data_IF_396973585404
#
_entry.id   IF_396973585404
#
_cell.length_a   1.000
_cell.length_b   1.000
_cell.length_c   1.000
_cell.angle_alpha   90.00
_cell.angle_beta   90.00
_cell.angle_gamma   90.00
#
_symmetry.space_group_name_H-M   'P 1'
#
loop_
_entity.id
_entity.type
_entity.pdbx_description
1 polymer ?
#
# COMPACT_ATOMS: atom_id res chain seq x y z
N UNK A 1 -20.22 -13.06 20.34
CA UNK A 1 -19.30 -13.77 19.77
C UNK A 1 -18.73 -13.39 18.62
N UNK A 2 -17.53 -12.96 18.55
CA UNK A 2 -16.74 -11.85 17.45
C UNK A 2 -16.88 -12.50 15.77
N UNK A 3 -17.66 -11.72 15.19
CA UNK A 3 -17.81 -12.19 13.64
C UNK A 3 -17.21 -11.32 12.58
N UNK A 4 -17.10 -11.64 11.28
CA UNK A 4 -16.08 -10.84 10.56
C UNK A 4 -16.61 -9.27 10.49
N UNK A 5 -17.76 -8.97 10.61
CA UNK A 5 -18.99 -7.72 10.05
C UNK A 5 -18.29 -6.57 11.63
N UNK A 6 -18.28 -7.57 12.74
CA UNK A 6 -18.30 -7.03 13.88
C UNK A 6 -16.22 -5.92 14.04
N UNK A 7 -15.89 -6.61 12.94
CA UNK A 7 -14.41 -6.06 13.21
C UNK A 7 -13.52 -5.31 11.68
N UNK A 8 -14.65 -5.92 10.51
CA UNK A 8 -14.34 -5.23 9.47
C UNK A 8 -15.48 -4.48 9.01
N UNK A 9 -15.54 -3.31 8.07
CA UNK A 9 -16.45 -2.88 7.48
C UNK A 9 -16.14 -3.30 5.69
N UNK A 10 -17.66 -3.70 5.36
CA UNK A 10 -17.25 -4.68 3.90
C UNK A 10 -17.16 -3.15 2.93
N UNK A 11 -15.89 -3.16 1.54
CA UNK A 11 -16.28 -2.14 0.82
C UNK A 11 -16.59 -3.01 -0.70
N UNK A 12 -17.79 -3.30 -1.05
CA UNK A 12 -18.34 -4.36 -1.99
C UNK A 12 -17.18 -3.92 -3.26
N UNK A 13 -17.29 -2.56 -3.47
CA UNK A 13 -16.72 -1.67 -4.33
C UNK A 13 -15.50 -1.92 -4.75
N UNK A 14 -14.81 -1.73 -3.90
CA UNK A 14 -13.49 -2.06 -4.11
C UNK A 14 -12.99 -3.35 -4.11
N UNK A 15 -13.60 -4.40 -3.37
CA UNK A 15 -13.90 -5.92 -3.34
C UNK A 15 -13.03 -6.00 -2.39
N UNK A 16 -12.93 -5.14 -0.95
CA UNK A 16 -12.10 -5.36 0.12
C UNK A 16 -13.19 -5.18 1.51
N UNK A 17 -12.22 -4.91 2.80
CA UNK A 17 -12.74 -4.98 4.08
C UNK A 17 -11.77 -3.95 4.83
N UNK A 18 -12.25 -2.98 5.65
CA UNK A 18 -11.69 -1.96 6.47
C UNK A 18 -11.51 -2.58 7.71
N UNK A 19 -10.39 -2.78 8.80
CA UNK A 19 -10.41 -2.88 9.84
C UNK A 19 -10.89 -1.81 10.97
N UNK A 20 -11.48 -1.85 11.75
CA UNK A 20 -12.22 -0.57 12.80
C UNK A 20 -11.13 -0.18 13.38
N UNK A 21 -9.80 -1.47 13.97
CA UNK A 21 -9.32 -0.97 14.85
C UNK A 21 -7.72 -0.26 14.70
N UNK A 22 -7.44 -0.81 13.28
CA UNK A 22 -6.39 -0.89 12.84
C UNK A 22 -6.22 0.15 11.68
N UNK A 23 -7.58 0.71 10.60
CA UNK A 23 -7.62 1.46 9.77
C UNK A 23 -6.80 1.06 8.82
N UNK A 24 -6.85 -0.06 8.05
CA UNK A 24 -6.18 -0.89 7.08
C UNK A 24 -7.11 -1.25 6.01
N UNK A 25 -6.84 -1.79 5.11
CA UNK A 25 -7.68 -2.49 4.06
C UNK A 25 -6.88 -4.24 4.20
N UNK A 26 -7.74 -5.12 3.77
CA UNK A 26 -7.55 -6.63 3.96
C UNK A 26 -8.41 -7.19 2.95
N UNK A 27 -7.56 -8.19 2.26
CA UNK A 27 -7.94 -8.83 1.34
C UNK A 27 -8.59 -9.96 1.75
N UNK A 28 -9.00 -11.54 1.06
CA UNK A 28 -9.08 -12.85 1.73
C UNK A 28 -7.45 -13.36 1.49
N UNK A 29 -6.67 -13.14 0.99
CA UNK A 29 -5.24 -13.63 1.40
C UNK A 29 -4.69 -12.82 2.98
N UNK A 30 -4.63 -11.52 3.21
CA UNK A 30 -4.39 -10.71 3.65
C UNK A 30 -5.04 -10.94 5.48
N UNK A 31 -5.71 -11.09 5.40
CA UNK A 31 -6.99 -11.35 6.69
C UNK A 31 -7.12 -12.32 7.47
N UNK A 32 -6.28 -13.29 7.46
CA UNK A 32 -5.37 -14.55 8.30
C UNK A 32 -4.23 -14.30 9.19
N UNK A 33 -3.09 -13.00 8.24
CA UNK A 33 -1.90 -12.87 8.77
C UNK A 33 -2.53 -11.47 9.88
N UNK A 34 -3.29 -10.61 9.13
CA UNK A 34 -3.99 -9.42 10.08
C UNK A 34 -4.69 -9.66 11.27
N UNK A 35 -5.82 -10.87 11.28
CA UNK A 35 -6.41 -11.16 12.64
C UNK A 35 -5.32 -12.07 13.31
N UNK A 36 -4.91 -12.92 13.28
CA UNK A 36 -3.16 -13.24 13.91
C UNK A 36 -2.49 -12.73 14.73
N UNK A 37 -2.00 -11.84 13.73
CA UNK A 37 -0.88 -10.78 14.49
C UNK A 37 -1.22 -9.46 15.21
N UNK A 38 -2.50 -9.19 14.78
CA UNK A 38 -3.31 -8.10 15.28
C UNK A 38 -3.82 -7.92 16.57
N UNK A 39 -5.26 -9.38 15.78
CA UNK A 39 -5.99 -9.35 17.03
C UNK A 39 -5.73 -10.48 17.93
N UNK A 40 -4.38 -10.97 18.38
CA UNK A 40 -3.77 -11.96 19.05
C UNK A 40 -4.74 -12.06 20.69
N UNK A 41 -5.29 -10.99 20.65
CA UNK A 41 -6.04 -11.23 22.23
C UNK A 41 -7.50 -12.39 22.57
N UNK A 42 -7.99 -12.13 20.67
CA UNK A 42 -9.10 -13.10 20.22
C UNK A 42 -8.62 -14.14 20.37
N UNK A 43 -9.81 -15.26 21.02
CA UNK A 43 -9.46 -16.71 21.29
C UNK A 43 -9.01 -17.25 19.47
N UNK A 44 -8.06 -18.43 19.53
CA UNK A 44 -7.77 -19.04 18.24
C UNK A 44 -9.09 -19.55 17.45
N UNK A 45 -9.85 -19.95 18.06
CA UNK A 45 -11.18 -20.79 17.18
C UNK A 45 -11.77 -19.58 16.63
N UNK A 46 -12.21 -18.03 17.37
CA UNK A 46 -12.95 -16.70 16.96
C UNK A 46 -12.13 -16.38 15.37
N UNK A 47 -10.77 -16.51 15.66
CA UNK A 47 -10.02 -16.05 14.72
C UNK A 47 -10.35 -16.73 13.91
N UNK A 48 -10.22 -18.34 13.53
CA UNK A 48 -10.49 -18.72 12.51
C UNK A 48 -12.26 -19.37 11.95
N UNK A 49 -12.86 -18.66 13.08
CA UNK A 49 -14.50 -18.53 11.95
C UNK A 49 -14.12 -17.38 11.33
N UNK A 50 -13.59 -16.37 11.40
CA UNK A 50 -13.38 -14.97 10.83
C UNK A 50 -12.81 -15.30 9.30
N UNK A 51 -11.76 -16.30 9.91
CA UNK A 51 -11.29 -16.50 8.58
C UNK A 51 -12.00 -17.19 7.64
N UNK A 52 -13.15 -18.19 7.96
CA UNK A 52 -13.58 -18.76 7.13
C UNK A 52 -14.29 -18.14 6.68
N UNK A 53 -15.25 -17.15 7.49
CA UNK A 53 -16.51 -16.28 6.73
C UNK A 53 -15.42 -15.22 5.87
N UNK A 54 -14.40 -14.53 5.69
CA UNK A 54 -13.43 -14.25 4.54
C UNK A 54 -13.24 -14.61 3.59
N UNK A 55 -13.22 -15.93 3.72
CA UNK A 55 -13.28 -16.96 2.82
C UNK A 55 -14.22 -16.92 1.60
N UNK A 56 -15.21 -17.19 2.96
CA UNK A 56 -16.77 -17.07 2.04
C UNK A 56 -17.19 -16.38 1.14
N UNK A 57 -16.83 -14.72 1.89
CA UNK A 57 -16.61 -13.59 0.62
C UNK A 57 -15.92 -13.40 0.31
N UNK A 58 -14.62 -14.19 0.18
CA UNK A 58 -13.72 -14.44 -1.35
C UNK A 58 -14.84 -15.11 -2.56
N UNK A 59 -15.33 -16.36 -2.14
CA UNK A 59 -15.86 -17.13 -2.97
C UNK A 59 -17.16 -16.26 -3.50
N UNK A 60 -17.91 -15.85 -2.92
CA UNK A 60 -19.44 -15.20 -3.68
C UNK A 60 -18.67 -13.98 -4.14
N UNK A 61 -17.64 -12.94 -4.40
CA UNK A 61 -16.78 -12.06 -5.13
C UNK A 61 -16.79 -10.71 -4.67
N UNK A 62 -17.38 -10.65 -3.32
CA UNK A 62 -16.97 -9.37 -2.34
C UNK A 62 -16.06 -8.93 -1.85
N UNK A 63 -14.84 -9.82 -1.61
CA UNK A 63 -13.34 -9.83 -1.11
C UNK A 63 -12.54 -10.28 -2.63
N UNK A 64 -11.75 -9.64 -2.78
CA UNK A 64 -10.32 -9.87 -3.55
C UNK A 64 -9.71 -10.72 -2.82
N UNK A 65 -9.03 -12.01 -3.67
CA UNK A 65 -8.27 -13.03 -3.05
C UNK A 65 -6.48 -12.04 -3.24
N UNK A 66 -6.72 -11.71 -3.46
CA UNK A 66 -5.19 -10.61 -3.09
C UNK A 66 -5.31 -9.07 -3.88
N UNK A 67 -3.82 -8.46 -3.40
CA UNK A 67 -4.14 -6.79 -4.19
C UNK A 67 -4.20 -7.06 -5.70
N UNK A 68 -3.89 -7.41 -6.52
CA UNK A 68 -4.07 -7.70 -8.21
C UNK A 68 -5.54 -7.59 -8.30
N UNK A 69 -6.12 -7.83 -7.22
CA UNK A 69 -7.70 -8.23 -7.50
C UNK A 69 -8.87 -7.35 -6.71
N UNK A 70 -7.98 -6.52 -6.06
CA UNK A 70 -8.52 -4.94 -5.87
C UNK A 70 -9.07 -4.40 -6.93
N UNK A 71 -10.05 -3.54 -6.90
CA UNK A 71 -10.97 -2.31 -7.63
C UNK A 71 -10.49 -1.18 -6.78
N UNK A 72 -9.48 -0.50 -7.82
CA UNK A 72 -9.31 0.85 -7.27
C UNK A 72 -9.92 1.76 -8.34
N UNK A 73 -10.47 2.80 -7.48
CA UNK A 73 -11.10 3.92 -7.98
C UNK A 73 -10.07 4.74 -9.13
N UNK A 74 -10.94 4.78 -10.02
CA UNK A 74 -10.36 5.35 -11.53
C UNK A 74 -10.62 6.79 -11.47
N UNK A 75 -11.50 7.74 -10.42
CA UNK A 75 -11.27 9.34 -10.20
C UNK A 75 -11.33 9.03 -8.76
N UNK A 76 -11.25 10.70 -8.54
CA UNK A 76 -11.07 11.10 -6.98
C UNK A 76 -12.65 10.80 -6.56
N UNK A 77 -12.15 9.61 -5.04
CA UNK A 77 -13.51 9.62 -4.30
C UNK A 77 -12.96 10.27 -3.07
N UNK A 78 -13.88 10.64 -2.18
CA UNK A 78 -14.08 10.72 -0.79
C UNK A 78 -13.52 10.19 0.04
N UNK A 79 -12.81 10.21 1.14
CA UNK A 79 -12.25 9.91 1.96
C UNK A 79 -13.25 8.13 2.39
N UNK A 80 -12.77 7.41 2.52
CA UNK A 80 -13.52 5.84 3.04
C UNK A 80 -12.97 5.95 4.47
N UNK A 81 -14.29 5.68 5.24
CA UNK A 81 -14.19 5.70 6.24
C UNK A 81 -13.90 4.53 7.20
N UNK A 82 -12.95 4.73 8.35
CA UNK A 82 -11.96 4.01 9.19
C UNK A 82 -10.52 3.67 8.41
N UNK A 83 -10.13 4.43 6.89
CA UNK A 83 -8.77 4.46 6.79
C UNK A 83 -7.96 5.77 6.41
N UNK A 84 -7.17 6.19 6.97
CA UNK A 84 -6.10 7.54 7.28
C UNK A 84 -6.36 8.22 5.90
N UNK A 85 -6.01 9.13 6.35
CA UNK A 85 -5.98 10.36 4.68
C UNK A 85 -4.92 10.69 4.85
N UNK A 86 -4.15 11.10 3.86
CA UNK A 86 -2.40 11.47 4.09
C UNK A 86 -2.38 12.78 2.95
N UNK A 87 -1.82 13.59 3.05
CA UNK A 87 -2.06 14.82 2.20
C UNK A 87 -0.35 14.92 1.62
N UNK A 88 0.67 14.13 1.87
CA UNK A 88 1.81 13.91 1.50
C UNK A 88 2.21 12.91 0.15
N UNK A 89 1.33 12.41 -0.08
CA UNK A 89 1.60 11.50 -1.37
C UNK A 89 2.04 12.60 -2.68
N UNK A 90 3.18 11.60 -3.06
CA UNK A 90 3.63 12.13 -4.20
C UNK A 90 3.03 10.72 -5.34
N UNK A 91 2.59 11.25 -6.48
CA UNK A 91 1.79 10.66 -8.00
C UNK A 91 2.95 11.19 -8.62
N UNK A 92 3.10 9.99 -9.69
CA UNK A 92 3.90 9.82 -10.86
C UNK A 92 3.59 10.86 -11.95
N UNK A 93 3.96 11.20 -12.37
CA UNK A 93 3.11 12.02 -13.44
C UNK A 93 2.94 11.49 -14.89
N UNK A 94 3.81 9.99 -14.97
CA UNK A 94 3.61 9.23 -16.23
C UNK A 94 2.74 7.85 -16.36
N UNK A 95 2.56 7.37 -15.57
CA UNK A 95 1.01 6.74 -14.46
C UNK A 95 0.67 6.46 -13.51
N UNK A 96 0.69 7.64 -12.70
CA UNK A 96 -0.50 8.48 -11.80
C UNK A 96 0.05 6.96 -10.68
N UNK A 97 1.10 6.50 -10.28
CA UNK A 97 1.27 5.64 -9.24
C UNK A 97 2.04 6.39 -7.89
N UNK A 98 1.05 6.14 -6.85
CA UNK A 98 1.51 7.29 -5.62
C UNK A 98 1.98 6.23 -4.59
N UNK A 99 2.83 7.45 -4.34
CA UNK A 99 3.87 6.59 -2.95
C UNK A 99 4.08 8.06 -2.12
N UNK A 100 3.96 7.94 -0.50
CA UNK A 100 4.45 9.03 0.74
C UNK A 100 6.04 9.23 0.40
N UNK A 101 6.82 7.98 0.17
CA UNK A 101 8.22 8.68 0.35
C UNK A 101 9.11 9.01 -1.11
N UNK A 102 9.47 10.07 -0.98
CA UNK A 102 10.22 10.87 -2.03
C UNK A 102 11.61 9.61 -2.71
N UNK A 103 11.97 9.06 -1.95
CA UNK A 103 12.85 8.05 -2.52
C UNK A 103 12.25 7.17 -3.01
N UNK A 104 11.21 6.13 -2.48
CA UNK A 104 10.32 5.48 -3.04
C UNK A 104 9.69 5.49 -4.74
N UNK A 105 9.14 6.78 -4.31
CA UNK A 105 8.90 7.60 -6.05
C UNK A 105 9.97 7.67 -6.86
N UNK A 106 11.03 8.03 -6.34
CA UNK A 106 12.43 8.27 -7.42
C UNK A 106 12.48 7.18 -7.80
N UNK A 107 12.71 6.09 -6.72
CA UNK A 107 12.96 5.03 -7.51
C UNK A 107 11.97 4.03 -8.38
N UNK A 108 10.69 4.11 -8.25
CA UNK A 108 9.95 4.12 -9.37
C UNK A 108 10.09 4.57 -10.55
N UNK A 109 10.15 5.64 -10.42
CA UNK A 109 10.49 6.87 -12.18
C UNK A 109 11.59 6.17 -12.10
N UNK A 110 12.74 5.88 -11.72
CA UNK A 110 13.77 5.36 -12.37
C UNK A 110 13.64 3.77 -12.99
N UNK A 111 12.80 2.91 -11.91
CA UNK A 111 12.83 1.65 -12.66
C UNK A 111 11.77 1.09 -13.97
N UNK A 112 10.48 2.10 -13.49
CA UNK A 112 9.62 1.88 -14.27
C UNK A 112 9.52 2.64 -15.81
N UNK A 113 10.01 3.74 -15.54
CA UNK A 113 10.17 4.92 -16.57
C UNK A 113 11.35 5.42 -16.98
N UNK A 114 12.66 4.92 -16.75
CA UNK A 114 14.43 5.03 -16.84
C UNK A 114 14.09 6.59 -16.69
N UNK A 115 13.97 7.57 -15.79
CA UNK A 115 14.21 8.53 -14.91
C UNK A 115 15.11 8.79 -14.49
N UNK A 116 16.11 9.61 -14.82
CA UNK A 116 17.52 9.84 -14.70
C UNK A 116 17.24 11.65 -13.53
N UNK A 117 18.11 11.56 -12.82
CA UNK A 117 18.43 12.53 -11.83
C UNK A 117 18.58 13.91 -12.62
N UNK A 118 18.19 14.42 -12.93
CA UNK A 118 19.34 15.57 -13.94
C UNK A 118 20.01 16.76 -13.25
N UNK A 119 20.26 16.74 -11.87
CA UNK A 119 20.86 16.87 -11.29
C UNK A 119 21.60 16.35 -10.82
N UNK A 120 22.90 16.77 -11.29
CA UNK A 120 24.03 15.77 -11.32
C UNK A 120 24.79 16.16 -9.84
N UNK A 121 25.26 14.57 -9.12
CA UNK A 121 25.93 15.19 -7.77
C UNK A 121 26.98 16.43 -7.77
N UNK A 122 26.53 17.18 -7.06
CA UNK A 122 27.24 18.13 -7.34
C UNK A 122 29.05 18.09 -7.05
N UNK A 123 29.96 18.14 -8.53
CA UNK A 123 31.10 17.96 -8.17
C UNK A 123 31.74 18.90 -6.67
N UNK A 124 32.33 18.15 -5.50
CA UNK A 124 33.27 19.02 -5.15
C UNK A 124 34.10 20.41 -5.33
N UNK A 125 33.52 21.40 -5.47
CA UNK A 125 34.31 22.97 -6.21
C UNK A 125 35.89 22.73 -4.93
N UNK A 126 36.77 22.08 -5.46
CA UNK A 126 37.97 22.44 -4.71
C UNK A 126 38.63 20.58 -5.23
N UNK A 127 39.56 20.85 -5.98
CA UNK A 127 40.78 19.85 -6.24
C UNK A 127 41.87 21.10 -7.62
N UNK A 128 42.07 22.14 -7.44
CA UNK A 128 43.27 22.30 -7.37
C UNK A 128 44.69 22.04 -6.97
N UNK A 129 45.74 21.21 -7.34
CA UNK A 129 46.61 20.85 -8.71
C UNK A 129 46.87 19.91 -8.58
N UNK A 130 47.44 19.61 -10.05
CA UNK A 130 49.18 19.13 -10.33
C UNK A 130 48.95 18.88 -11.55
N UNK A 131 49.56 19.14 -12.56
CA UNK A 131 51.08 19.57 -12.44
C UNK A 131 51.50 18.43 -13.41
N UNK A 132 52.13 18.67 -14.97
CA UNK A 132 52.65 18.09 -16.18
C UNK A 132 52.86 18.72 -17.17
N UNK A 133 54.23 19.01 -17.52
CA UNK A 133 54.53 19.67 -18.84
C UNK A 133 54.18 18.56 -20.31
N UNK A 134 54.41 19.21 -21.09
CA UNK A 134 54.88 18.51 -22.39
C UNK A 134 54.90 19.07 -23.66
N UNK A 135 55.48 19.88 -24.70
CA UNK A 135 56.04 20.64 -25.28
C UNK A 135 54.85 21.02 -26.34
#
# INVERSE_FOLDING_TARGET
>A
MATFSELFTPLPAFRTAVCHEHGIVVTARSVASHVNSRHRHLAARVRQRIMAEALALRDDGSLAADTNNIRFPDEVIPAIDGLPVWSDGKKCIECGYIQRGRKHIQKHCRSEHGWTNPRKRGGKPGAQQAGGLGE
#
